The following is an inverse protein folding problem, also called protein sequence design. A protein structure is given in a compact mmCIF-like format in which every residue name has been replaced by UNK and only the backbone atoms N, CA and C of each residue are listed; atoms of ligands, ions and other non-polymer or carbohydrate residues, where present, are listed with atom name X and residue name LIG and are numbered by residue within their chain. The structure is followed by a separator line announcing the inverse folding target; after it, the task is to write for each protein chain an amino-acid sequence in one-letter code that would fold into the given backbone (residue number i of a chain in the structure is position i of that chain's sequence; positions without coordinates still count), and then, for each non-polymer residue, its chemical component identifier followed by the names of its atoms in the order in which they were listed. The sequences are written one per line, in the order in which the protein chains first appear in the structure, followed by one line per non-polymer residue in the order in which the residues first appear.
data_IF_743767546661
#
_entry.id   IF_743767546661
#
_cell.length_a   1.000
_cell.length_b   1.000
_cell.length_c   1.000
_cell.angle_alpha   90.00
_cell.angle_beta   90.00
_cell.angle_gamma   90.00
#
_symmetry.space_group_name_H-M   'P 1'
#
loop_
_entity.id
_entity.type
_entity.pdbx_description
1 polymer ?
#
# COMPACT_ATOMS: atom_id res chain seq x y z
N UNK A 1 10.35 -12.32 -19.04
CA UNK A 1 10.60 -13.53 -19.53
C UNK A 1 11.34 -14.16 -18.37
N UNK A 2 12.57 -13.75 -18.19
CA UNK A 2 13.48 -14.00 -17.29
C UNK A 2 13.08 -14.90 -16.18
N UNK A 3 12.20 -13.59 -15.15
CA UNK A 3 11.76 -13.90 -13.73
C UNK A 3 10.58 -15.62 -13.98
N UNK A 4 10.08 -15.48 -15.00
CA UNK A 4 9.17 -16.28 -14.93
C UNK A 4 9.66 -18.05 -15.32
N UNK A 5 10.93 -18.03 -16.18
CA UNK A 5 11.93 -19.08 -15.82
C UNK A 5 12.34 -19.53 -14.96
N UNK A 6 12.72 -18.40 -13.87
CA UNK A 6 13.69 -18.97 -12.46
C UNK A 6 12.46 -19.50 -12.05
N UNK A 7 10.97 -18.77 -11.54
CA UNK A 7 9.95 -19.48 -11.31
C UNK A 7 9.64 -21.21 -11.75
N UNK A 8 10.03 -21.49 -13.30
CA UNK A 8 9.60 -22.63 -13.29
C UNK A 8 9.93 -24.08 -13.06
N UNK A 9 11.32 -23.66 -12.39
CA UNK A 9 12.40 -24.85 -11.79
C UNK A 9 11.61 -24.70 -10.25
N UNK A 10 10.96 -24.26 -9.77
CA UNK A 10 10.38 -24.68 -7.82
C UNK A 10 9.42 -25.62 -8.52
N UNK A 11 9.89 -26.82 -6.75
CA UNK A 11 9.07 -28.16 -6.82
C UNK A 11 7.61 -27.78 -6.31
N UNK A 12 7.49 -26.75 -6.34
CA UNK A 12 6.01 -26.17 -5.60
C UNK A 12 5.82 -24.69 -6.54
N UNK A 13 4.58 -24.62 -7.05
CA UNK A 13 3.78 -23.91 -8.03
C UNK A 13 3.59 -22.52 -6.95
N UNK A 14 4.52 -21.32 -7.48
CA UNK A 14 4.76 -20.32 -5.92
C UNK A 14 3.26 -19.47 -6.02
N UNK A 15 3.29 -19.29 -5.16
CA UNK A 15 2.12 -18.10 -4.70
C UNK A 15 2.68 -16.77 -4.81
N UNK A 16 2.24 -16.25 -5.86
CA UNK A 16 2.81 -14.97 -6.74
C UNK A 16 1.71 -13.60 -5.65
N UNK A 17 2.90 -12.80 -5.19
CA UNK A 17 1.86 -11.63 -4.19
C UNK A 17 2.53 -10.46 -5.73
N UNK A 18 2.01 -9.89 -5.81
CA UNK A 18 2.38 -8.66 -6.51
C UNK A 18 2.03 -7.17 -5.89
N UNK A 19 3.05 -6.40 -5.93
CA UNK A 19 2.48 -5.29 -5.59
C UNK A 19 2.48 -4.40 -6.33
N UNK A 20 1.47 -3.16 -5.91
CA UNK A 20 0.99 -2.25 -6.74
C UNK A 20 1.53 -1.00 -6.39
N UNK A 21 2.13 -0.19 -7.82
CA UNK A 21 3.06 1.08 -7.16
C UNK A 21 2.57 2.25 -6.01
N UNK A 22 2.82 2.41 -5.36
CA UNK A 22 2.18 3.45 -4.33
C UNK A 22 1.55 4.87 -4.67
N UNK A 23 2.55 4.96 -6.32
CA UNK A 23 1.99 6.44 -6.84
C UNK A 23 0.92 6.37 -7.85
N UNK A 24 0.25 4.90 -8.18
CA UNK A 24 -0.10 5.19 -8.65
C UNK A 24 -1.73 4.29 -7.50
N UNK A 25 -1.76 4.22 -6.85
CA UNK A 25 -2.59 3.59 -5.92
C UNK A 25 -3.12 4.57 -4.90
N UNK A 26 -4.38 5.50 -4.61
CA UNK A 26 -5.05 5.95 -3.67
C UNK A 26 -5.13 5.09 -2.51
N UNK A 27 -4.90 5.32 -1.36
CA UNK A 27 -5.46 4.59 0.12
C UNK A 27 -6.52 5.62 0.76
N UNK A 28 -7.54 5.59 0.75
CA UNK A 28 -8.75 6.20 1.73
C UNK A 28 -9.54 5.15 3.01
N UNK A 29 -10.40 5.71 3.12
CA UNK A 29 -11.19 5.37 4.23
C UNK A 29 -13.18 5.87 3.67
N UNK A 30 -13.92 5.12 3.45
CA UNK A 30 -15.03 5.59 3.61
C UNK A 30 -16.04 5.73 4.85
N UNK A 31 -17.06 6.52 4.98
CA UNK A 31 -17.74 6.45 6.53
C UNK A 31 -18.75 6.26 6.37
N UNK A 32 -19.74 4.49 6.52
CA UNK A 32 -20.58 3.97 6.12
C UNK A 32 -21.93 4.30 7.23
N UNK A 33 -22.80 5.22 6.94
CA UNK A 33 -23.70 5.22 8.11
C UNK A 33 -24.26 3.52 8.44
N UNK A 34 -24.42 3.75 10.05
CA UNK A 34 -25.12 2.34 11.12
C UNK A 34 -26.26 2.12 10.21
N UNK A 35 -25.87 0.94 10.07
CA UNK A 35 -27.39 -0.19 9.18
C UNK A 35 -27.16 -0.02 7.85
N UNK A 36 -26.36 0.48 6.89
CA UNK A 36 -26.04 0.53 5.74
C UNK A 36 -24.46 -0.31 5.27
N UNK A 37 -24.00 -1.06 5.96
CA UNK A 37 -23.07 -1.94 6.05
C UNK A 37 -23.10 -3.02 5.23
N UNK A 38 -24.32 -3.32 4.88
CA UNK A 38 -25.08 -4.83 4.10
C UNK A 38 -24.54 -3.75 2.38
N UNK A 39 -24.68 -2.81 2.22
CA UNK A 39 -25.02 -2.04 0.86
C UNK A 39 -23.60 -1.67 0.67
N UNK A 40 -22.54 -1.31 1.39
CA UNK A 40 -21.28 -0.76 1.20
C UNK A 40 -20.97 -0.61 0.08
N UNK A 41 -20.84 -1.84 -0.80
CA UNK A 41 -20.22 -2.07 -2.32
C UNK A 41 -20.55 -0.88 -3.08
N UNK A 42 -22.19 -0.67 -2.48
CA UNK A 42 -22.81 -0.05 -4.05
C UNK A 42 -22.73 1.24 -3.47
N UNK A 43 -22.93 1.87 -2.24
CA UNK A 43 -22.55 3.37 -1.57
C UNK A 43 -20.75 3.71 -1.78
N UNK A 44 -20.16 2.75 -1.74
CA UNK A 44 -18.74 3.22 -1.58
C UNK A 44 -18.32 4.57 -2.86
N UNK A 45 -18.67 3.99 -4.30
CA UNK A 45 -18.52 5.10 -5.16
C UNK A 45 -18.91 6.59 -5.16
N UNK A 46 -20.13 6.33 -4.41
CA UNK A 46 -20.69 7.87 -3.78
C UNK A 46 -20.02 8.82 -2.60
N UNK A 47 -19.68 7.69 -1.86
CA UNK A 47 -18.90 8.25 -0.36
C UNK A 47 -17.17 8.18 -1.01
N UNK A 48 -16.86 8.32 -1.71
CA UNK A 48 -15.03 8.45 -2.34
C UNK A 48 -15.16 9.46 -3.40
N UNK A 49 -16.17 9.72 -4.37
CA UNK A 49 -15.42 10.37 -5.77
C UNK A 49 -15.47 11.87 -5.27
N UNK A 50 -15.73 12.82 -4.08
CA UNK A 50 -15.68 14.10 -3.93
C UNK A 50 -13.78 13.91 -3.54
N UNK A 51 -13.16 11.99 -3.38
CA UNK A 51 -11.80 12.76 -3.09
C UNK A 51 -10.97 12.09 -4.55
N UNK A 52 -11.67 11.79 -4.95
CA UNK A 52 -11.22 11.21 -6.38
C UNK A 52 -10.89 12.68 -7.61
N UNK A 53 -9.54 12.55 -8.19
CA UNK A 53 -9.06 13.89 -9.63
C UNK A 53 -10.05 13.19 -10.93
N UNK A 54 -10.01 11.68 -10.85
CA UNK A 54 -10.28 10.78 -11.83
C UNK A 54 -11.93 10.55 -11.78
N UNK A 55 -12.57 9.75 -12.90
CA UNK A 55 -14.23 9.85 -13.04
C UNK A 55 -14.28 8.43 -12.68
N UNK A 56 -14.97 8.33 -11.61
CA UNK A 56 -15.90 6.97 -10.91
C UNK A 56 -15.46 5.77 -11.79
N UNK A 57 -15.83 6.21 -13.00
CA UNK A 57 -16.15 4.98 -13.98
C UNK A 57 -14.78 4.58 -14.68
N UNK A 58 -13.68 5.00 -14.41
CA UNK A 58 -12.36 5.15 -14.77
C UNK A 58 -11.55 4.43 -13.76
N UNK A 59 -12.23 4.17 -12.83
CA UNK A 59 -11.50 3.37 -11.29
C UNK A 59 -11.99 2.27 -10.86
N UNK A 60 -10.71 1.74 -10.56
CA UNK A 60 -11.28 1.00 -9.53
C UNK A 60 -11.18 0.67 -8.10
N UNK A 61 -12.40 0.33 -7.51
CA UNK A 61 -12.33 0.49 -5.92
C UNK A 61 -12.19 -0.66 -4.94
N UNK A 62 -10.56 -1.46 -4.82
CA UNK A 62 -10.84 -2.65 -3.62
C UNK A 62 -11.08 -1.93 -2.34
N UNK A 63 -11.87 -2.67 -1.67
CA UNK A 63 -12.15 -2.76 -0.20
C UNK A 63 -11.70 -3.14 0.38
N UNK A 64 -11.21 -2.89 1.96
CA UNK A 64 -10.54 -3.55 3.28
C UNK A 64 -11.79 -4.31 3.72
N UNK A 65 -11.35 -4.45 5.12
CA UNK A 65 -12.18 -5.61 5.98
C UNK A 65 -13.56 -4.54 6.45
N UNK A 66 -14.54 -5.08 6.22
CA UNK A 66 -15.77 -3.82 7.09
C UNK A 66 -15.55 -4.29 8.34
N UNK A 67 -15.21 -3.37 9.58
CA UNK A 67 -15.42 -3.52 10.76
C UNK A 67 -16.68 -2.31 11.24
N UNK A 68 -17.45 -2.45 12.41
CA UNK A 68 -18.50 -2.19 12.99
C UNK A 68 -18.22 -0.85 13.19
N UNK A 69 -19.08 0.28 12.89
CA UNK A 69 -18.59 1.76 13.59
C UNK A 69 -17.24 2.37 13.73
N UNK A 70 -16.50 1.44 12.19
CA UNK A 70 -15.30 2.18 11.45
C UNK A 70 -15.22 2.61 10.10
N UNK A 71 -14.29 3.53 9.53
CA UNK A 71 -14.36 3.70 8.88
C UNK A 71 -13.98 2.36 7.65
N UNK A 72 -14.72 2.12 6.68
CA UNK A 72 -13.95 1.04 5.33
C UNK A 72 -13.11 1.87 4.67
N UNK A 73 -11.96 1.05 4.69
CA UNK A 73 -10.50 1.36 4.12
C UNK A 73 -10.87 0.47 2.82
N UNK A 74 -10.14 1.91 1.86
CA UNK A 74 -10.57 1.67 0.17
C UNK A 74 -8.77 1.70 -0.63
N UNK A 75 -8.82 1.12 -1.45
CA UNK A 75 -7.86 1.35 -2.33
C UNK A 75 -8.42 1.47 -3.55
N UNK A 76 -7.75 3.00 -4.34
CA UNK A 76 -8.76 3.42 -5.44
C UNK A 76 -6.96 3.30 -6.52
N UNK A 77 -7.33 3.08 -7.53
CA UNK A 77 -6.53 2.71 -8.93
C UNK A 77 -7.09 2.76 -10.41
N UNK A 78 -6.66 2.91 -11.16
CA UNK A 78 -7.51 3.43 -12.43
C UNK A 78 -7.18 2.08 -13.33
N UNK A 79 -8.37 1.54 -13.58
CA UNK A 79 -8.37 0.64 -14.80
C UNK A 79 -7.87 0.06 -15.12
N UNK A 80 -6.70 1.01 -16.25
CA UNK A 80 -5.94 1.13 -17.28
C UNK A 80 -4.67 0.62 -16.65
N UNK A 81 -4.12 1.02 -15.44
CA UNK A 81 -2.87 0.69 -14.69
C UNK A 81 -3.33 -1.12 -13.91
N UNK A 82 -4.52 -1.09 -13.85
CA UNK A 82 -4.09 -2.70 -13.21
C UNK A 82 -4.00 -3.52 -14.51
N UNK A 83 -4.90 -3.25 -15.80
CA UNK A 83 -4.96 -4.11 -16.66
C UNK A 83 -3.60 -4.14 -17.30
N UNK A 84 -2.73 -3.08 -16.95
CA UNK A 84 -1.38 -2.96 -17.80
C UNK A 84 -0.35 -3.90 -16.97
N UNK A 85 -0.39 -3.90 -15.58
CA UNK A 85 0.12 -4.28 -14.89
C UNK A 85 -0.32 -6.14 -14.54
N UNK A 86 -1.22 -6.53 -14.98
CA UNK A 86 -1.73 -8.28 -14.89
C UNK A 86 -1.17 -8.27 -16.32
N UNK A 87 -1.40 -7.56 -17.73
CA UNK A 87 -1.27 -8.23 -18.93
C UNK A 87 0.32 -8.41 -18.61
N UNK A 88 1.69 -7.45 -18.29
CA UNK A 88 2.49 -7.80 -18.31
C UNK A 88 3.13 -9.34 -17.44
N UNK A 89 2.31 -8.93 -16.19
CA UNK A 89 2.73 -10.45 -15.08
C UNK A 89 1.90 -12.15 -15.99
N UNK A 90 0.64 -11.95 -16.97
CA UNK A 90 0.56 -12.71 -17.43
C UNK A 90 1.51 -13.03 -19.06
N UNK A 91 1.96 -12.05 -19.12
CA UNK A 91 2.73 -12.28 -20.45
C UNK A 91 4.28 -12.86 -19.80
N UNK A 92 4.71 -12.54 -18.19
CA UNK A 92 5.80 -13.14 -17.93
C UNK A 92 5.43 -14.72 -17.51
N UNK A 93 3.92 -15.29 -17.33
CA UNK A 93 3.97 -16.36 -17.11
C UNK A 93 4.38 -16.32 -15.46
N UNK A 94 3.56 -15.25 -14.52
CA UNK A 94 3.65 -15.17 -13.46
C UNK A 94 2.30 -14.43 -13.18
N UNK A 95 1.17 -15.52 -13.08
CA UNK A 95 -0.09 -15.13 -12.51
C UNK A 95 0.08 -14.68 -11.09
N UNK A 96 -0.59 -13.54 -11.02
CA UNK A 96 -0.91 -12.81 -9.32
C UNK A 96 -1.66 -13.71 -8.41
N UNK A 97 -1.67 -14.52 -7.37
CA UNK A 97 -2.62 -14.63 -6.58
C UNK A 97 -3.19 -13.28 -5.90
N UNK A 98 -2.48 -12.45 -5.70
CA UNK A 98 -2.92 -11.14 -4.84
C UNK A 98 -2.04 -10.08 -5.43
N UNK A 99 -2.80 -8.99 -5.67
CA UNK A 99 -2.40 -7.38 -5.74
C UNK A 99 -2.26 -6.35 -4.51
N UNK A 100 -1.19 -5.86 -4.42
CA UNK A 100 -1.32 -5.12 -2.64
C UNK A 100 -0.65 -4.08 -2.94
N UNK A 101 -1.27 -3.14 -2.35
CA UNK A 101 -0.35 -1.86 -2.71
C UNK A 101 0.52 -1.64 -2.08
N UNK A 102 1.90 -1.27 -2.50
CA UNK A 102 3.39 -0.88 -1.63
C UNK A 102 3.55 -0.79 -0.34
N UNK A 103 2.80 0.49 0.23
CA UNK A 103 2.77 0.89 1.34
C UNK A 103 2.15 0.10 2.59
N UNK A 104 1.00 -0.45 2.13
CA UNK A 104 0.52 -1.57 3.11
C UNK A 104 1.44 -2.84 3.48
N UNK A 105 2.42 -3.61 2.64
CA UNK A 105 3.07 -4.04 2.61
C UNK A 105 4.89 -3.64 3.59
N UNK A 106 4.59 -2.34 3.55
CA UNK A 106 5.46 -1.57 5.20
C UNK A 106 5.23 -1.94 6.47
N UNK A 107 6.16 -3.01 7.14
CA UNK A 107 5.89 -2.93 8.67
C UNK A 107 4.78 -1.85 9.70
N UNK A 108 4.34 -2.17 10.14
CA UNK A 108 2.88 -1.39 10.64
C UNK A 108 2.71 -2.08 12.27
N UNK A 109 3.15 -0.97 12.93
CA UNK A 109 2.69 -0.91 14.71
C UNK A 109 1.97 0.31 14.89
N UNK A 110 1.22 0.32 15.95
CA UNK A 110 0.25 1.30 16.43
C UNK A 110 0.68 2.44 17.08
N UNK A 111 0.53 3.60 16.29
CA UNK A 111 1.70 4.85 16.83
C UNK A 111 3.01 5.04 16.04
N UNK A 112 3.23 4.01 14.89
CA UNK A 112 4.13 4.09 13.95
C UNK A 112 4.18 4.41 12.92
N UNK A 113 4.72 5.49 12.56
CA UNK A 113 5.23 5.61 10.83
C UNK A 113 6.17 5.08 10.39
N UNK A 114 5.65 4.06 9.19
CA UNK A 114 7.26 3.21 8.64
C UNK A 114 7.34 4.07 7.49
N UNK A 115 8.68 4.16 6.97
CA UNK A 115 9.39 5.05 5.46
C UNK A 115 10.09 3.62 5.12
N UNK A 116 10.39 3.43 3.92
CA UNK A 116 11.24 2.69 3.15
C UNK A 116 11.83 3.85 2.14
N UNK A 117 12.82 3.46 1.88
CA UNK A 117 13.38 4.39 0.83
C UNK A 117 14.19 3.52 -0.02
N UNK A 118 13.31 3.53 -1.43
CA UNK A 118 13.78 2.70 -2.46
C UNK A 118 13.97 3.83 -3.97
N UNK A 119 15.34 3.91 -3.62
CA UNK A 119 15.84 5.26 -4.98
C UNK A 119 15.51 6.47 -4.80
N UNK A 120 15.02 6.85 -5.77
CA UNK A 120 13.65 8.44 -5.87
C UNK A 120 12.82 8.20 -5.40
N UNK A 121 12.16 6.63 -4.73
CA UNK A 121 10.84 6.80 -4.53
C UNK A 121 11.03 6.65 -2.73
N UNK A 122 9.93 6.87 -2.08
CA UNK A 122 9.79 6.44 -0.56
C UNK A 122 8.38 6.04 -0.39
N UNK A 123 8.43 5.07 0.31
CA UNK A 123 6.81 4.38 0.71
C UNK A 123 6.78 4.80 1.78
N UNK A 124 5.80 4.89 2.50
CA UNK A 124 5.15 5.62 4.04
C UNK A 124 3.94 4.95 3.80
N UNK A 125 3.84 4.43 5.30
CA UNK A 125 2.53 3.61 5.96
C UNK A 125 2.09 4.84 7.24
N UNK A 126 1.29 5.35 7.69
CA UNK A 126 1.18 6.02 8.48
C UNK A 126 -0.47 5.22 9.18
N UNK A 127 -0.78 4.00 8.81
CA UNK A 127 -1.61 3.86 9.65
C UNK A 127 -1.82 2.19 9.20
N UNK A 128 -2.46 1.31 9.87
CA UNK A 128 -3.44 0.46 9.56
C UNK A 128 -3.58 -0.02 8.02
N UNK A 129 -3.91 1.34 7.27
CA UNK A 129 -5.07 1.40 5.67
C UNK A 129 -4.16 2.69 5.34
N UNK A 130 -3.59 3.56 6.06
CA UNK A 130 -3.15 4.46 5.74
C UNK A 130 -1.42 4.62 5.06
N UNK A 131 -1.04 5.11 3.51
CA UNK A 131 0.22 5.10 3.30
C UNK A 131 0.02 5.37 1.76
N UNK A 132 1.09 6.02 1.41
CA UNK A 132 1.33 6.51 -0.01
C UNK A 132 2.85 6.54 -0.31
N UNK A 133 2.93 6.77 -1.45
CA UNK A 133 4.59 6.96 -2.42
C UNK A 133 4.92 8.25 -2.85
N UNK A 134 6.09 8.76 -2.75
CA UNK A 134 6.41 10.63 -2.86
C UNK A 134 7.78 10.11 -3.75
N UNK A 135 7.81 10.90 -4.05
CA UNK A 135 9.50 11.00 -3.80
C UNK A 135 10.50 11.50 -3.02
N UNK A 136 11.76 11.56 -2.97
CA UNK A 136 12.77 11.19 -2.01
C UNK A 136 12.86 12.87 -1.71
N UNK A 137 12.72 13.90 -2.48
CA UNK A 137 12.41 15.18 -2.23
C UNK A 137 11.64 15.64 -1.00
N UNK A 138 10.59 14.72 -1.20
CA UNK A 138 8.80 15.14 -0.67
C UNK A 138 8.52 14.61 0.88
N UNK A 139 9.97 13.45 1.02
CA UNK A 139 9.11 12.34 2.12
C UNK A 139 9.23 13.23 3.42
N UNK A 140 9.65 14.31 3.16
CA UNK A 140 9.65 15.32 4.52
C UNK A 140 8.48 16.21 5.15
N UNK A 141 8.11 16.82 4.48
CA UNK A 141 7.15 17.06 3.72
C UNK A 141 5.58 16.23 4.20
N UNK A 142 5.76 15.58 3.73
CA UNK A 142 4.85 14.12 4.06
C UNK A 142 5.09 13.39 4.96
N UNK A 143 6.23 13.57 5.62
CA UNK A 143 6.07 12.92 7.23
C UNK A 143 5.73 13.80 8.19
N UNK A 144 5.78 15.16 7.77
CA UNK A 144 5.63 16.58 9.06
C UNK A 144 3.77 16.16 9.04
N UNK A 145 3.25 16.29 7.42
CA UNK A 145 1.75 15.97 7.03
C UNK A 145 1.15 15.01 7.74
N UNK A 146 1.70 14.12 7.80
CA UNK A 146 0.94 12.65 8.54
C UNK A 146 1.27 12.47 10.00
N UNK A 147 2.39 13.27 10.11
CA UNK A 147 2.29 13.65 11.64
C UNK A 147 1.39 14.13 12.48
N UNK A 148 1.28 15.16 11.68
CA UNK A 148 0.58 16.59 12.55
C UNK A 148 -0.95 15.41 12.06
N UNK A 149 -1.68 14.94 11.01
CA UNK A 149 -2.48 14.25 10.96
C UNK A 149 -2.70 13.23 11.98
N UNK A 150 -1.74 12.18 12.40
CA UNK A 150 -2.00 11.87 13.45
C UNK A 150 -2.29 12.30 14.92
N UNK A 151 -1.93 13.56 15.47
CA UNK A 151 -1.67 13.76 16.03
C UNK A 151 -3.51 15.24 16.55
N UNK A 152 -3.86 15.67 15.07
CA UNK A 152 -5.06 16.06 15.02
C UNK A 152 -6.27 15.31 15.32
N UNK A 153 -5.98 13.64 15.02
CA UNK A 153 -6.90 12.42 15.27
C UNK A 153 -6.86 12.28 16.88
N UNK A 154 -6.04 13.33 17.15
CA UNK A 154 -6.36 12.52 19.03
C UNK A 154 -5.08 11.88 19.04
N UNK A 155 -4.37 11.57 18.43
CA UNK A 155 -3.13 10.57 18.95
C UNK A 155 -1.75 11.56 19.83
N UNK A 156 -0.78 10.65 20.09
CA UNK A 156 0.34 11.27 20.76
C UNK A 156 1.42 11.59 19.02
N UNK A 157 2.15 12.00 19.19
CA UNK A 157 3.23 11.89 18.28
C UNK A 157 3.91 10.86 17.51
N UNK A 158 3.36 10.03 17.21
CA UNK A 158 4.13 9.00 16.36
C UNK A 158 5.37 8.79 15.96
N UNK A 159 5.90 7.20 16.71
CA UNK A 159 7.44 7.32 16.56
C UNK A 159 7.49 6.94 14.78
N UNK A 160 8.66 7.13 14.52
CA UNK A 160 8.90 6.79 12.43
C UNK A 160 9.91 6.23 12.91
N UNK A 161 9.79 4.68 11.94
CA UNK A 161 10.75 3.68 11.76
C UNK A 161 11.05 4.06 10.03
N UNK A 162 12.58 4.51 10.13
CA UNK A 162 13.20 4.48 8.68
C UNK A 162 14.03 2.97 8.42
N UNK A 163 13.06 2.63 7.25
CA UNK A 163 13.98 1.10 6.28
C UNK A 163 15.03 1.65 5.20
N UNK A 164 16.41 2.10 5.53
CA UNK A 164 17.15 2.67 3.97
C UNK A 164 18.00 1.40 3.95
N UNK A 165 18.82 1.08 2.53
CA UNK A 165 19.77 0.42 2.09
C UNK A 165 21.25 0.70 2.87
N UNK A 166 21.45 -0.07 2.88
CA UNK A 166 23.22 -0.34 3.70
C UNK A 166 24.44 1.37 2.77
N UNK A 167 24.10 1.24 1.46
CA UNK A 167 24.64 2.51 0.64
C UNK A 167 24.39 3.61 0.81
N UNK A 168 22.84 3.75 1.56
CA UNK A 168 22.31 4.62 2.25
C UNK A 168 22.95 5.49 3.85
N UNK A 169 23.26 6.79 3.79
CA UNK A 169 24.08 6.91 5.22
C UNK A 169 22.42 7.05 6.10
N UNK A 170 22.66 6.24 6.93
CA UNK A 170 21.21 6.05 8.10
C UNK A 170 21.62 7.44 8.89
N UNK A 171 22.21 7.15 8.81
CA UNK A 171 23.14 8.23 10.44
C UNK A 171 22.07 9.70 10.04
N UNK A 172 22.77 10.13 8.95
CA UNK A 172 22.34 11.00 7.59
C UNK A 172 20.83 11.55 7.45
N UNK A 173 20.15 10.53 7.17
CA UNK A 173 18.25 10.59 7.34
C UNK A 173 17.82 10.71 8.74
N UNK A 174 18.47 10.29 9.98
CA UNK A 174 18.09 10.42 11.59
C UNK A 174 18.64 12.19 11.43
N UNK A 175 19.25 12.11 11.15
CA UNK A 175 19.97 13.84 11.40
C UNK A 175 19.13 14.65 10.89
N UNK A 176 18.48 14.87 9.95
CA UNK A 176 17.68 15.26 8.90
C UNK A 176 16.53 15.61 9.32
N UNK A 177 15.81 14.36 9.84
CA UNK A 177 14.16 14.53 10.26
C UNK A 177 14.52 14.52 11.70
N UNK A 178 15.44 14.56 12.52
CA UNK A 178 15.39 15.21 13.91
C UNK A 178 15.87 16.91 13.40
N UNK A 179 16.01 17.29 12.64
CA UNK A 179 16.44 18.50 12.60
C UNK A 179 15.35 19.47 12.00
N UNK A 180 14.74 18.90 11.52
CA UNK A 180 13.41 19.44 10.88
C UNK A 180 12.25 19.18 11.87
N UNK A 181 12.12 18.25 12.42
CA UNK A 181 11.24 17.53 13.94
C UNK A 181 11.43 18.86 15.00
N UNK A 182 12.33 18.71 14.98
CA UNK A 182 13.10 20.13 16.44
C UNK A 182 12.52 21.32 16.15
N UNK A 183 12.74 21.69 14.44
CA UNK A 183 12.01 22.78 14.63
C UNK A 183 10.71 22.73 14.32
N UNK A 184 10.14 21.89 14.24
CA UNK A 184 8.54 21.44 14.17
C UNK A 184 8.03 21.48 15.89
N UNK A 185 8.89 21.06 16.98
CA UNK A 185 8.75 20.57 18.12
C UNK A 185 7.97 19.64 18.38
N UNK A 186 8.07 18.58 17.04
CA UNK A 186 7.87 17.28 17.18
C UNK A 186 8.62 16.19 18.16
N UNK A 187 7.86 15.80 18.63
CA UNK A 187 8.48 14.79 20.39
C UNK A 187 8.28 13.05 20.22
N UNK A 188 8.02 12.86 18.55
CA UNK A 188 8.11 11.65 18.45
C UNK A 188 9.73 10.60 18.08
N UNK A 189 9.84 9.45 18.40
CA UNK A 189 11.03 9.12 18.39
C UNK A 189 11.01 9.02 17.01
N UNK A 190 12.47 8.58 16.65
CA UNK A 190 12.72 8.38 15.05
C UNK A 190 13.93 7.67 15.02
N UNK A 191 13.65 6.34 14.81
CA UNK A 191 14.74 4.91 14.51
C UNK A 191 15.08 4.52 13.28
N UNK A 192 15.96 4.43 12.63
CA UNK A 192 16.99 3.97 11.65
C UNK A 192 17.17 2.44 11.25
N UNK A 193 16.45 1.88 10.49
CA UNK A 193 16.75 0.38 10.36
C UNK A 193 17.51 0.33 9.21
N UNK A 194 18.75 -0.24 8.89
CA UNK A 194 19.69 -0.75 8.11
C UNK A 194 19.19 -1.78 7.37
N UNK A 195 18.79 -2.06 6.17
CA UNK A 195 18.52 -3.32 5.33
C UNK A 195 19.09 -4.10 4.29
N UNK A 196 19.89 -4.96 4.46
CA UNK A 196 20.52 -5.65 2.98
C UNK A 196 19.52 -6.12 2.21
N UNK A 197 19.72 -6.30 1.07
CA UNK A 197 18.58 -6.78 -0.01
C UNK A 197 17.59 -6.01 -0.51
N UNK A 198 17.92 -4.43 -0.26
CA UNK A 198 17.05 -2.89 -1.01
C UNK A 198 15.07 -3.54 -0.83
N UNK A 199 14.58 -2.68 -0.72
CA UNK A 199 12.80 -2.68 -0.66
C UNK A 199 12.08 -4.38 0.11
N UNK A 200 12.72 -4.91 -1.20
CA UNK A 200 12.05 -6.19 -0.99
C UNK A 200 12.17 -6.94 0.19
N UNK A 201 13.28 -6.95 1.11
CA UNK A 201 13.70 -7.01 2.10
C UNK A 201 13.17 -6.53 3.70
N UNK A 202 12.46 -5.41 2.80
CA UNK A 202 11.71 -4.76 4.19
C UNK A 202 10.11 -5.05 3.97
N UNK A 203 9.58 -5.03 2.67
CA UNK A 203 8.22 -6.06 2.34
C UNK A 203 7.72 -7.00 2.07
N UNK A 204 8.86 -7.94 1.86
CA UNK A 204 8.30 -9.39 2.18
C UNK A 204 8.17 -9.73 2.91
N UNK A 205 8.11 -9.98 3.89
CA UNK A 205 8.12 -10.63 5.41
C UNK A 205 6.51 -10.05 5.59
N UNK A 206 6.23 -9.05 5.52
CA UNK A 206 5.50 -8.62 6.06
C UNK A 206 3.72 -9.53 5.25
N UNK A 207 4.31 -9.68 3.81
CA UNK A 207 3.28 -10.31 3.08
C UNK A 207 3.15 -12.04 3.13
N UNK A 208 4.24 -12.29 3.86
CA UNK A 208 4.32 -13.92 4.38
C UNK A 208 2.90 -14.32 5.41
N UNK A 209 3.36 -13.24 6.42
CA UNK A 209 2.28 -13.51 7.77
C UNK A 209 0.91 -13.05 7.61
N UNK A 210 0.76 -12.18 7.11
CA UNK A 210 -0.97 -11.37 7.03
C UNK A 210 -1.74 -12.59 6.68
N UNK A 211 -2.77 -12.73 7.20
CA UNK A 211 -4.25 -13.46 6.60
C UNK A 211 -4.74 -12.99 5.26
N UNK A 212 -5.31 -13.19 4.40
CA UNK A 212 -5.60 -13.04 3.01
C UNK A 212 -6.95 -11.52 3.67
N UNK A 213 -7.92 -11.78 4.71
CA UNK A 213 -8.52 -10.87 5.48
C UNK A 213 -8.43 -9.51 5.69
N UNK A 214 -7.02 -9.57 6.08
CA UNK A 214 -6.85 -8.38 6.61
C UNK A 214 -5.91 -7.46 5.86
N UNK A 215 -5.86 -7.53 4.38
CA UNK A 215 -5.45 -6.94 3.42
C UNK A 215 -6.45 -6.41 2.02
N UNK A 216 -6.44 -5.42 1.80
CA UNK A 216 -6.59 -4.59 0.23
C UNK A 216 -5.59 -5.43 -0.48
N UNK A 217 -6.88 -6.47 -1.16
CA UNK A 217 -6.56 -6.95 -2.55
C UNK A 217 -7.25 -6.17 -3.41
N UNK A 218 -6.09 -5.89 -4.71
CA UNK A 218 -6.97 -5.32 -5.62
C UNK A 218 -7.71 -6.10 -6.70
N UNK A 219 -7.40 -7.39 -6.50
CA UNK A 219 -8.13 -8.49 -7.18
C UNK A 219 -9.22 -8.56 -6.98
N UNK A 220 -10.24 -7.94 -6.91
CA UNK A 220 -12.05 -7.89 -6.60
C UNK A 220 -12.68 -7.48 -7.40
N UNK A 221 -13.98 -7.79 -7.34
CA UNK A 221 -14.50 -7.75 -8.49
C UNK A 221 -14.47 -7.95 -9.69
N UNK A 222 -14.36 -7.26 -10.75
CA UNK A 222 -13.95 -7.72 -12.25
C UNK A 222 -12.65 -8.30 -12.16
N UNK A 223 -11.88 -8.35 -11.07
CA UNK A 223 -10.32 -8.42 -11.41
C UNK A 223 -10.18 -9.72 -10.05
N UNK A 224 -11.49 -10.13 -9.91
CA UNK A 224 -10.96 -11.09 -8.45
C UNK A 224 -11.07 -12.11 -9.40
N UNK A 225 -10.14 -13.13 -9.15
CA UNK A 225 -9.97 -15.06 -9.52
C UNK A 225 -11.30 -15.36 -9.33
N UNK A 226 -12.04 -15.86 -9.99
CA UNK A 226 -12.96 -16.99 -9.27
C UNK A 226 -12.04 -18.27 -9.47
N UNK A 227 -11.71 -18.36 -8.48
CA UNK A 227 -11.28 -19.92 -8.06
C UNK A 227 -11.94 -21.08 -8.67
N UNK A 228 -13.23 -21.20 -9.45
CA UNK A 228 -14.03 -22.10 -9.55
C UNK A 228 -14.20 -21.73 -11.32
N UNK A 229 -13.36 -21.16 -12.31
CA UNK A 229 -13.82 -20.86 -13.24
C UNK A 229 -12.38 -21.27 -13.95
N UNK A 230 -12.17 -21.82 -14.44
CA UNK A 230 -10.51 -22.60 -15.15
C UNK A 230 -10.26 -21.20 -16.42
N UNK A 231 -9.50 -20.93 -16.56
CA UNK A 231 -9.05 -20.24 -17.83
C UNK A 231 -9.82 -19.48 -18.40
N UNK A 232 -10.72 -18.58 -17.93
CA UNK A 232 -11.68 -17.29 -19.05
C UNK A 232 -10.37 -16.84 -19.55
N UNK A 233 -10.04 -16.55 -20.59
CA UNK A 233 -9.21 -15.97 -21.43
C UNK A 233 -10.55 -14.63 -20.91
N UNK A 234 -9.66 -13.54 -20.78
CA UNK A 234 -10.16 -12.14 -20.33
C UNK A 234 -10.58 -11.26 -21.72
N UNK A 235 -11.78 -11.58 -22.17
CA UNK A 235 -12.19 -10.74 -23.34
C UNK A 235 -12.14 -9.38 -23.63
N UNK A 236 -11.42 -8.56 -23.41
CA UNK A 236 -11.30 -7.31 -23.65
C UNK A 236 -12.46 -6.80 -24.98
N UNK A 237 -13.88 -6.51 -24.88
CA UNK A 237 -14.22 -5.74 -26.42
C UNK A 237 -15.24 -5.30 -25.79
#
# INVERSE_FOLDING_TARGET
PELGRYCADWPVAPRIVALAPARQVLLSSAHVPAGQQRYVKQALPFLIEEKLAEDIEDVHIAMGPVAREQPVPVAVVRHLEIIAWLDALYTAGLPPASLIPEPLALPWREGQISVAIAGDCCLIRAGQWRGLGCDRDNVLTALSTLARQCQDDGGAAPAIAIYCPEEEEPAAWGRCLQQQHAAADYAGEVAVHEREGGPLAVLGPQLVGEAPADRIDLLQGGYGSDRSAGARRFNWR
#
